data_IF_526738457821
#
_entry.id   IF_526738457821
#
_cell.length_a   1.000
_cell.length_b   1.000
_cell.length_c   1.000
_cell.angle_alpha   90.00
_cell.angle_beta   90.00
_cell.angle_gamma   90.00
#
_symmetry.space_group_name_H-M   'P 1'
#
loop_
_entity.id
_entity.type
_entity.pdbx_description
1 polymer ?
#
# COMPACT_ATOMS: atom_id res chain seq x y z
N UNK A 1 -0.19 14.14 -16.62
CA UNK A 1 -1.62 13.81 -15.87
C UNK A 1 -1.51 12.32 -15.87
N UNK A 2 -1.81 12.05 -17.02
CA UNK A 2 -1.61 10.07 -17.23
C UNK A 2 -0.54 9.65 -17.24
N UNK A 3 0.33 10.21 -16.93
CA UNK A 3 1.46 9.56 -16.58
C UNK A 3 1.99 9.67 -15.11
N UNK A 4 1.40 10.32 -14.60
CA UNK A 4 1.57 10.50 -13.05
C UNK A 4 0.27 9.43 -12.54
N UNK A 5 -0.54 9.70 -12.79
CA UNK A 5 -1.83 8.31 -12.66
C UNK A 5 -1.24 6.88 -13.21
N UNK A 6 -0.71 6.64 -14.07
CA UNK A 6 -0.27 5.57 -14.12
C UNK A 6 0.98 5.45 -13.23
N UNK A 7 1.66 5.67 -12.89
CA UNK A 7 2.55 5.72 -11.74
C UNK A 7 1.98 5.41 -10.48
N UNK A 8 0.95 6.41 -9.84
CA UNK A 8 0.57 5.94 -8.57
C UNK A 8 -0.11 4.47 -9.19
N UNK A 9 -1.16 4.17 -9.80
CA UNK A 9 -1.41 2.63 -10.31
C UNK A 9 -0.35 1.54 -10.21
N UNK A 10 0.81 2.17 -10.44
CA UNK A 10 1.77 1.05 -10.50
C UNK A 10 2.58 0.73 -9.36
N UNK A 11 2.16 1.90 -8.54
CA UNK A 11 3.07 1.61 -7.23
C UNK A 11 1.92 0.97 -5.94
N UNK A 12 0.58 1.68 -5.63
CA UNK A 12 -0.39 0.48 -5.65
C UNK A 12 -0.52 -0.93 -5.49
N UNK A 13 -0.10 -1.29 -7.05
CA UNK A 13 -0.05 -2.64 -7.64
C UNK A 13 0.82 -3.49 -6.65
N UNK A 14 1.85 -2.77 -6.40
CA UNK A 14 3.23 -3.08 -5.64
C UNK A 14 3.31 -2.97 -4.29
N UNK A 15 2.73 -2.05 -3.86
CA UNK A 15 1.94 -2.18 -2.34
C UNK A 15 0.80 -3.45 -2.18
N UNK A 16 0.20 -3.41 -2.52
CA UNK A 16 -1.06 -4.76 -2.46
C UNK A 16 -0.32 -5.99 -2.61
N UNK A 17 0.39 -6.02 -3.70
CA UNK A 17 1.79 -7.23 -3.47
C UNK A 17 2.27 -7.52 -2.08
N UNK A 18 3.03 -6.51 -1.45
CA UNK A 18 3.77 -6.64 -0.30
C UNK A 18 2.97 -6.91 0.80
N UNK A 19 1.60 -5.84 1.00
CA UNK A 19 0.19 -6.43 1.60
C UNK A 19 0.03 -7.73 1.98
N UNK A 20 -0.36 -8.07 0.53
CA UNK A 20 -0.96 -10.12 1.13
C UNK A 20 0.46 -10.60 1.12
N UNK A 21 1.58 -10.13 1.21
CA UNK A 21 3.06 -11.15 1.39
C UNK A 21 2.97 -11.25 2.50
N UNK A 22 3.46 -10.10 3.29
CA UNK A 22 3.88 -9.65 4.68
C UNK A 22 2.68 -10.13 5.56
N UNK A 23 1.30 -10.17 5.12
CA UNK A 23 -0.20 -10.63 5.93
C UNK A 23 0.29 -12.18 5.77
N UNK A 24 0.72 -12.96 4.69
CA UNK A 24 0.79 -14.11 4.97
C UNK A 24 2.05 -14.62 5.88
N UNK A 25 3.43 -13.92 5.26
CA UNK A 25 4.36 -14.33 5.88
C UNK A 25 4.05 -14.21 7.94
N UNK A 26 3.96 -13.07 8.08
CA UNK A 26 3.42 -12.80 9.28
C UNK A 26 2.51 -14.24 9.88
N UNK A 27 1.45 -14.22 9.38
CA UNK A 27 0.60 -15.27 9.51
C UNK A 27 1.19 -16.90 9.87
N UNK A 28 2.30 -17.09 8.96
CA UNK A 28 3.00 -18.49 8.63
C UNK A 28 4.07 -18.20 9.69
N UNK A 29 4.43 -17.50 10.47
CA UNK A 29 5.27 -16.66 11.54
C UNK A 29 4.94 -17.09 13.03
N UNK A 30 4.00 -16.72 13.01
CA UNK A 30 2.70 -16.98 14.25
C UNK A 30 2.67 -18.47 14.04
N UNK A 31 2.53 -19.23 13.18
CA UNK A 31 1.78 -20.49 13.08
C UNK A 31 3.24 -21.52 13.70
N UNK A 32 4.37 -20.95 13.16
CA UNK A 32 5.66 -21.24 13.71
C UNK A 32 6.09 -20.85 15.10
N UNK A 33 5.70 -20.10 15.94
CA UNK A 33 6.31 -19.94 17.25
C UNK A 33 7.12 -18.83 16.94
N UNK A 34 7.24 -18.42 15.65
CA UNK A 34 8.32 -16.72 15.47
C UNK A 34 8.11 -15.38 15.73
N UNK A 35 7.72 -15.49 17.20
CA UNK A 35 6.92 -14.06 17.55
C UNK A 35 7.49 -12.98 17.48
N UNK A 36 9.09 -12.94 17.22
CA UNK A 36 9.55 -11.80 16.92
C UNK A 36 9.90 -11.23 15.49
N UNK A 37 9.93 -12.37 15.12
CA UNK A 37 9.58 -12.41 13.61
C UNK A 37 8.18 -11.97 12.95
N UNK A 38 7.38 -12.41 14.04
CA UNK A 38 6.08 -12.10 12.85
C UNK A 38 5.59 -11.31 13.27
N UNK A 39 6.05 -9.69 14.86
CA UNK A 39 6.06 -8.43 15.63
C UNK A 39 6.75 -7.86 14.09
N UNK A 40 8.10 -8.03 13.39
CA UNK A 40 8.62 -7.13 12.58
C UNK A 40 7.84 -7.32 10.96
N UNK A 41 7.32 -8.28 10.98
CA UNK A 41 6.50 -7.91 9.71
C UNK A 41 5.03 -7.70 9.84
N UNK A 42 4.57 -7.95 10.53
CA UNK A 42 3.02 -7.00 11.34
C UNK A 42 3.77 -5.06 11.07
N UNK A 43 4.94 -5.21 11.50
CA UNK A 43 5.28 -3.22 11.22
C UNK A 43 5.31 -3.00 9.86
N UNK A 44 6.09 -4.45 9.35
CA UNK A 44 6.33 -3.87 7.97
C UNK A 44 4.75 -3.86 7.06
N UNK A 45 4.32 -4.59 7.46
CA UNK A 45 2.57 -4.99 6.45
C UNK A 45 1.78 -3.19 7.35
N UNK A 46 2.22 -2.83 8.69
CA UNK A 46 1.39 -1.56 8.98
C UNK A 46 2.14 -0.68 7.99
N UNK A 47 3.46 -0.63 7.47
CA UNK A 47 4.36 0.43 7.14
C UNK A 47 3.95 0.37 5.57
N UNK A 48 3.69 -0.92 4.85
CA UNK A 48 2.94 -0.55 3.21
C UNK A 48 1.33 -0.64 3.28
N UNK A 49 0.59 -0.72 4.31
CA UNK A 49 -0.71 0.08 4.17
C UNK A 49 -1.11 1.08 4.68
N UNK A 50 -0.24 2.15 5.34
CA UNK A 50 0.13 3.42 5.23
C UNK A 50 0.49 4.08 3.70
N UNK A 51 1.25 3.12 3.11
CA UNK A 51 2.33 3.93 1.99
C UNK A 51 0.95 3.91 0.85
N UNK A 52 0.01 2.78 1.00
CA UNK A 52 -1.13 2.64 -0.28
C UNK A 52 -2.19 3.52 0.30
N UNK A 53 -1.99 4.28 1.57
CA UNK A 53 -3.47 5.06 1.77
C UNK A 53 -3.09 6.28 1.65
N UNK A 54 -1.73 6.79 1.53
CA UNK A 54 -0.97 7.91 1.42
C UNK A 54 -1.06 7.60 -0.31
N UNK A 55 -1.03 6.81 -1.10
CA UNK A 55 -1.04 6.80 -2.66
C UNK A 55 -2.53 7.09 -2.55
N UNK A 56 -3.29 6.51 -2.38
CA UNK A 56 -5.15 6.67 -2.54
C UNK A 56 -5.42 8.52 -1.79
N UNK A 57 -4.91 8.92 -1.29
CA UNK A 57 -4.90 10.67 -0.82
C UNK A 57 -4.38 10.95 -2.01
N UNK A 58 -3.15 10.92 -2.50
CA UNK A 58 -2.31 11.24 -3.81
C UNK A 58 -3.48 11.68 -5.26
N UNK A 59 -3.55 10.23 -5.04
CA UNK A 59 -4.89 9.96 -6.56
C UNK A 59 -5.42 10.70 -6.34
N UNK A 60 -6.49 10.97 -5.29
CA UNK A 60 -8.05 11.76 -4.92
C UNK A 60 -7.89 12.79 -5.38
N UNK A 61 -6.82 13.46 -4.70
CA UNK A 61 -6.62 14.85 -4.97
C UNK A 61 -6.06 15.74 -6.23
N UNK A 62 -5.57 14.29 -6.78
CA UNK A 62 -5.17 14.52 -7.98
C UNK A 62 -6.48 14.42 -9.20
N UNK A 63 -7.11 13.65 -9.22
CA UNK A 63 -8.99 14.05 -9.55
C UNK A 63 -9.07 14.96 -9.21
N UNK A 64 -9.56 15.18 -8.42
CA UNK A 64 -10.77 16.10 -7.79
C UNK A 64 -9.38 18.29 -8.38
N UNK A 65 -8.70 17.56 -8.75
CA UNK A 65 -7.71 19.03 -9.37
C UNK A 65 -8.30 19.05 -10.68
N UNK A 66 -8.10 18.12 -11.32
CA UNK A 66 -8.62 17.75 -12.80
C UNK A 66 -10.16 18.13 -12.77
N UNK A 67 -11.37 17.90 -12.22
CA UNK A 67 -12.33 17.97 -12.11
C UNK A 67 -12.93 19.77 -12.17
N UNK A 68 -12.13 19.95 -10.78
CA UNK A 68 -12.05 21.72 -11.22
C UNK A 68 -11.91 22.64 -12.37
N UNK A 69 -10.82 21.93 -13.14
CA UNK A 69 -10.20 22.64 -14.26
C UNK A 69 -10.95 22.50 -15.39
N UNK A 70 -11.71 21.89 -16.06
CA UNK A 70 -12.71 21.16 -16.35
C UNK A 70 -14.39 21.61 -16.60
N UNK A 71 -14.26 22.96 -15.29
CA UNK A 71 -15.87 22.88 -15.46
C UNK A 71 -15.92 24.69 -15.90
#
# INVERSE_FOLDING_TARGET
MTRDAALIIAAQKVEHYEIATYGGLAQLAITMGHDKVADLLEQTLQEEEDTDYELTEIAETYINFDAIHES
#
